data_IF_164066507019
#
_entry.id   IF_164066507019
#
_cell.length_a   1.000
_cell.length_b   1.000
_cell.length_c   1.000
_cell.angle_alpha   90.00
_cell.angle_beta   90.00
_cell.angle_gamma   90.00
#
_symmetry.space_group_name_H-M   'P 1'
#
loop_
_entity.id
_entity.type
_entity.pdbx_description
1 polymer ?
#
# COMPACT_ATOMS: atom_id res chain seq x y z
N UNK A 1 40.21 15.68 -35.12
CA UNK A 1 38.59 15.84 -35.02
C UNK A 1 38.55 14.93 -36.04
N UNK A 2 37.43 14.06 -36.20
CA UNK A 2 36.14 14.05 -35.46
C UNK A 2 35.54 12.78 -35.27
N UNK A 3 34.68 12.92 -34.14
CA UNK A 3 32.99 12.26 -34.15
C UNK A 3 33.35 10.52 -33.35
N UNK A 4 32.77 10.87 -32.13
CA UNK A 4 32.59 9.98 -30.98
C UNK A 4 30.88 9.20 -31.79
N UNK A 5 30.50 8.04 -32.07
CA UNK A 5 29.62 7.56 -32.32
C UNK A 5 29.53 6.70 -31.02
N UNK A 6 28.72 6.85 -30.10
CA UNK A 6 28.26 6.03 -28.97
C UNK A 6 27.40 5.46 -29.78
N UNK A 7 27.15 4.22 -29.69
CA UNK A 7 26.28 3.52 -30.30
C UNK A 7 25.45 2.75 -29.11
N UNK A 8 24.29 3.61 -28.73
CA UNK A 8 23.48 3.29 -28.29
C UNK A 8 22.34 2.21 -28.30
N UNK A 9 22.22 1.11 -27.44
CA UNK A 9 21.21 0.20 -27.41
C UNK A 9 20.70 -0.78 -28.07
N UNK A 10 21.42 -1.42 -28.14
CA UNK A 10 20.29 -3.02 -28.14
C UNK A 10 19.99 -3.01 -26.83
N UNK A 11 18.53 -4.13 -27.16
CA UNK A 11 18.08 -4.65 -25.61
C UNK A 11 16.23 -4.20 -25.76
N UNK A 12 15.72 -5.22 -27.25
CA UNK A 12 14.94 -6.59 -26.76
C UNK A 12 13.86 -6.52 -25.75
N UNK A 13 12.59 -7.04 -25.95
CA UNK A 13 11.78 -7.09 -25.18
C UNK A 13 11.86 -8.28 -24.15
N UNK A 14 11.29 -7.17 -23.48
CA UNK A 14 11.14 -8.40 -21.92
C UNK A 14 9.86 -7.46 -20.99
N UNK A 15 9.10 -7.51 -21.21
CA UNK A 15 8.01 -8.64 -20.44
C UNK A 15 7.87 -7.85 -18.95
N UNK A 16 6.29 -7.91 -18.85
CA UNK A 16 5.70 -7.29 -17.59
C UNK A 16 6.29 -8.45 -16.71
N UNK A 17 7.08 -8.53 -15.61
CA UNK A 17 6.71 -9.74 -14.52
C UNK A 17 5.31 -9.02 -13.50
N UNK A 18 4.54 -10.39 -13.89
CA UNK A 18 3.30 -10.13 -12.59
C UNK A 18 3.75 -9.97 -11.58
N UNK A 19 4.33 -9.28 -11.19
CA UNK A 19 4.78 -9.42 -9.23
C UNK A 19 3.44 -9.21 -8.72
N UNK A 20 2.67 -10.26 -9.07
CA UNK A 20 1.05 -10.97 -8.10
C UNK A 20 1.51 -11.98 -7.26
N UNK A 21 2.65 -12.65 -6.98
CA UNK A 21 2.77 -13.51 -6.47
C UNK A 21 3.77 -13.76 -5.29
N UNK A 22 4.14 -12.88 -5.09
CA UNK A 22 5.03 -12.80 -3.60
C UNK A 22 5.45 -11.10 -3.05
N UNK A 23 4.06 -10.94 -3.48
CA UNK A 23 3.69 -9.56 -2.52
C UNK A 23 3.96 -9.96 -0.94
N UNK A 24 4.55 -9.02 -0.12
CA UNK A 24 4.99 -9.39 1.20
C UNK A 24 3.38 -9.07 2.03
N UNK A 25 2.94 -10.41 3.00
CA UNK A 25 1.82 -10.34 4.08
C UNK A 25 2.49 -9.21 5.02
N UNK A 26 3.87 -8.95 5.12
CA UNK A 26 3.58 -8.18 6.05
C UNK A 26 4.26 -6.52 5.81
N UNK A 27 3.97 -5.32 6.35
CA UNK A 27 4.84 -4.04 5.74
C UNK A 27 5.88 -3.70 7.08
N UNK A 28 6.72 -3.41 6.87
CA UNK A 28 7.39 -2.38 8.20
C UNK A 28 7.38 -0.98 7.53
N UNK A 29 6.65 -0.30 8.40
CA UNK A 29 6.16 1.10 8.39
C UNK A 29 7.53 1.89 8.12
N UNK A 30 7.83 2.92 7.39
CA UNK A 30 8.82 3.70 7.41
C UNK A 30 8.25 5.09 8.23
N UNK A 31 9.54 6.11 8.71
CA UNK A 31 9.04 6.85 9.19
C UNK A 31 8.09 7.84 8.66
N UNK A 32 7.16 8.62 8.98
CA UNK A 32 6.28 9.34 8.36
C UNK A 32 5.26 8.95 7.56
N UNK A 33 5.10 7.28 7.14
CA UNK A 33 4.17 6.66 6.48
C UNK A 33 2.86 6.47 7.03
N UNK A 34 1.75 6.53 6.58
CA UNK A 34 0.63 6.80 7.05
C UNK A 34 -0.39 5.61 6.47
N UNK A 35 -1.36 4.91 7.16
CA UNK A 35 -1.90 3.62 6.86
C UNK A 35 -2.55 3.86 5.42
N UNK A 36 -3.41 5.55 5.33
CA UNK A 36 -3.56 5.84 3.54
C UNK A 36 -2.63 5.40 2.52
N UNK A 37 -1.18 5.92 2.89
CA UNK A 37 -0.52 5.94 1.81
C UNK A 37 0.09 4.04 1.90
N UNK A 38 0.14 3.57 2.74
CA UNK A 38 0.40 1.91 2.94
C UNK A 38 -0.79 1.56 1.89
N UNK A 39 -1.89 1.52 2.09
CA UNK A 39 -3.47 0.98 1.43
C UNK A 39 -3.02 1.21 -0.09
N UNK A 40 -2.73 2.72 -0.45
CA UNK A 40 -2.68 3.22 -2.00
C UNK A 40 -1.29 2.46 -2.64
N UNK A 41 -0.51 1.60 -1.89
CA UNK A 41 0.17 1.12 -2.75
C UNK A 41 -0.45 0.05 -3.49
N UNK A 42 0.21 -0.48 -4.97
CA UNK A 42 0.26 -1.28 -5.41
C UNK A 42 0.44 -2.68 -5.52
N UNK A 43 1.22 -2.47 -4.45
CA UNK A 43 2.07 -3.95 -4.12
C UNK A 43 1.31 -4.29 -3.08
N UNK A 44 0.08 -3.35 -2.40
CA UNK A 44 -0.05 -3.61 -1.15
C UNK A 44 -1.94 -3.98 -1.38
N UNK A 45 -2.70 -2.90 -1.82
CA UNK A 45 -4.19 -3.28 -2.10
C UNK A 45 -4.49 -2.36 -3.78
N UNK A 46 -3.55 -1.05 -3.36
CA UNK A 46 -3.64 -0.04 -4.41
C UNK A 46 -5.22 0.77 -4.66
N UNK A 47 -5.31 0.67 -3.21
CA UNK A 47 -6.82 0.83 -2.64
C UNK A 47 -6.60 1.49 -1.38
N UNK A 48 -6.79 3.19 -1.64
CA UNK A 48 -6.35 3.91 -0.47
C UNK A 48 -7.54 3.55 0.78
N UNK A 49 -9.09 3.70 0.31
CA UNK A 49 -9.53 3.40 0.84
C UNK A 49 -10.22 1.55 2.16
N UNK A 50 -9.13 0.82 1.51
CA UNK A 50 -8.44 -0.35 2.49
C UNK A 50 -7.82 0.24 3.61
N UNK A 51 -7.28 1.20 3.72
CA UNK A 51 -6.57 1.70 4.84
C UNK A 51 -6.63 1.27 5.91
N UNK A 52 -8.23 1.17 6.84
CA UNK A 52 -9.48 0.57 7.90
C UNK A 52 -8.73 -0.54 7.55
N UNK A 53 -8.63 -1.23 6.94
CA UNK A 53 -8.63 -2.96 7.22
C UNK A 53 -7.47 -3.25 7.55
N UNK A 54 -6.34 -2.58 7.12
CA UNK A 54 -5.11 -3.00 7.60
C UNK A 54 -5.09 -2.17 9.15
N UNK A 55 -5.97 -1.28 9.43
CA UNK A 55 -5.96 -0.99 10.82
C UNK A 55 -6.55 -1.98 11.73
N UNK A 56 -7.58 -2.54 11.23
CA UNK A 56 -8.60 -3.29 12.12
C UNK A 56 -7.40 -4.52 12.34
N UNK A 57 -7.03 -5.02 11.21
CA UNK A 57 -6.05 -6.36 11.36
C UNK A 57 -5.36 -5.98 12.43
N UNK A 58 -4.50 -4.74 12.69
CA UNK A 58 -3.50 -4.22 14.05
C UNK A 58 -3.32 -3.31 15.05
N UNK A 59 -4.93 -3.46 15.17
CA UNK A 59 -5.34 -2.75 16.42
C UNK A 59 -4.47 -3.01 17.54
N UNK A 60 -4.12 -4.46 17.45
CA UNK A 60 -3.07 -4.61 19.06
C UNK A 60 -1.76 -3.45 18.65
N UNK A 61 -1.27 -4.11 17.43
CA UNK A 61 0.31 -3.01 17.65
C UNK A 61 0.01 -1.30 17.27
N UNK A 62 -1.38 -0.93 16.84
CA UNK A 62 -1.59 0.36 16.57
C UNK A 62 -3.13 0.92 16.77
N UNK A 63 -3.09 0.96 17.69
CA UNK A 63 -4.01 1.41 18.83
C UNK A 63 -4.82 2.47 18.10
N UNK A 64 -4.05 3.63 17.89
CA UNK A 64 -4.18 5.00 17.35
C UNK A 64 -4.49 4.84 15.53
N UNK A 65 -4.75 5.41 14.60
CA UNK A 65 -4.62 5.16 13.54
C UNK A 65 -3.60 6.03 12.49
N UNK A 66 -3.37 7.21 13.60
CA UNK A 66 -2.77 8.18 13.49
C UNK A 66 -1.49 8.46 13.97
N UNK A 67 -1.39 7.35 14.96
CA UNK A 67 0.00 6.80 15.69
C UNK A 67 1.17 6.46 14.55
N UNK A 68 1.26 6.82 13.14
CA UNK A 68 1.87 5.06 12.73
C UNK A 68 3.46 5.69 13.20
N UNK A 69 3.94 5.09 13.63
CA UNK A 69 5.57 5.58 13.54
C UNK A 69 6.23 4.22 12.89
N UNK A 70 7.61 4.85 12.86
CA UNK A 70 8.68 3.93 11.84
C UNK A 70 8.82 2.77 12.99
N UNK A 71 8.85 1.84 12.09
CA UNK A 71 9.26 -0.05 12.86
C UNK A 71 8.53 -0.59 13.35
N UNK A 72 6.93 -0.16 12.46
CA UNK A 72 6.23 -0.91 13.07
C UNK A 72 6.00 -1.77 11.93
N UNK A 73 6.17 -3.33 12.52
CA UNK A 73 5.20 -4.30 11.31
C UNK A 73 3.90 -4.42 11.42
N UNK A 74 3.07 -4.16 10.30
CA UNK A 74 1.83 -3.93 10.03
C UNK A 74 1.81 -5.65 9.21
N UNK A 75 0.10 -6.27 9.99
CA UNK A 75 -0.06 -7.22 8.58
C UNK A 75 -1.54 -6.97 7.65
N UNK A 76 -0.90 -7.53 6.24
CA UNK A 76 -1.82 -7.12 5.42
C UNK A 76 -2.83 -8.27 5.56
N UNK A 77 -4.20 -7.95 5.49
CA UNK A 77 -4.98 -8.56 5.34
C UNK A 77 -5.73 -8.95 3.33
N UNK A 78 -5.47 -9.84 3.19
CA UNK A 78 -5.47 -10.17 1.75
C UNK A 78 -6.93 -11.04 1.38
N UNK A 79 -7.28 -11.85 2.42
CA UNK A 79 -8.55 -12.81 2.54
C UNK A 79 -9.62 -11.96 2.83
N UNK A 80 -10.15 -11.03 1.67
CA UNK A 80 -11.23 -10.01 1.87
C UNK A 80 -12.20 -10.22 1.15
N UNK A 81 -13.06 -10.74 1.39
CA UNK A 81 -14.46 -10.32 0.37
C UNK A 81 -14.96 -9.41 -0.18
N UNK A 82 -15.60 -9.58 -1.54
CA UNK A 82 -16.12 -7.94 -2.15
C UNK A 82 -17.07 -7.58 -1.16
N UNK A 83 -17.21 -7.95 -0.23
CA UNK A 83 -18.32 -7.27 0.83
C UNK A 83 -17.76 -6.46 1.81
N UNK A 84 -16.63 -7.23 2.74
CA UNK A 84 -15.30 -6.51 3.09
C UNK A 84 -14.94 -5.40 2.78
N UNK A 85 -14.59 -5.34 1.56
CA UNK A 85 -13.55 -4.06 0.80
C UNK A 85 -14.79 -3.32 0.67
N UNK A 86 -16.34 -3.49 0.41
CA UNK A 86 -16.96 -2.20 0.40
C UNK A 86 -17.27 -1.55 1.64
N UNK A 87 -17.66 -2.61 2.60
CA UNK A 87 -17.75 -2.01 4.13
C UNK A 87 -16.43 -1.21 4.91
N UNK A 88 -15.44 -1.65 4.58
CA UNK A 88 -14.09 -1.00 4.97
C UNK A 88 -14.34 0.26 4.19
N UNK A 89 -14.17 0.11 2.87
CA UNK A 89 -14.14 1.69 2.01
C UNK A 89 -15.81 2.67 2.62
N UNK A 90 -16.66 2.09 3.10
CA UNK A 90 -17.51 3.22 3.76
C UNK A 90 -17.41 3.06 4.90
N UNK A 91 -16.66 2.83 5.83
CA UNK A 91 -15.78 2.84 6.88
C UNK A 91 -14.74 4.30 6.90
N UNK A 92 -14.38 4.23 5.99
CA UNK A 92 -13.03 5.02 5.61
C UNK A 92 -13.60 6.25 5.05
N UNK A 93 -14.51 5.95 4.48
CA UNK A 93 -15.20 7.74 3.99
C UNK A 93 -15.82 8.00 5.05
N UNK A 94 -16.67 7.64 6.01
CA UNK A 94 -17.16 8.17 7.16
C UNK A 94 -16.48 8.68 8.61
N UNK A 95 -15.23 7.91 8.72
CA UNK A 95 -14.21 8.47 9.27
C UNK A 95 -13.46 9.54 8.72
N UNK A 96 -13.23 9.91 7.77
CA UNK A 96 -12.79 10.90 6.97
C UNK A 96 -13.84 12.11 6.54
N UNK A 97 -15.19 11.62 6.55
CA UNK A 97 -16.50 12.84 6.47
C UNK A 97 -16.36 13.37 8.19
N UNK A 98 -15.84 12.56 9.26
CA UNK A 98 -16.46 12.81 10.61
C UNK A 98 -15.13 14.17 11.05
N UNK A 99 -13.59 14.11 10.66
CA UNK A 99 -12.64 14.54 11.48
C UNK A 99 -12.90 15.73 10.77
N UNK A 100 -13.39 16.43 9.27
CA UNK A 100 -13.35 17.32 8.64
C UNK A 100 -14.60 18.68 9.62
N UNK A 101 -14.79 18.11 11.01
CA UNK A 101 -15.66 19.01 11.85
C UNK A 101 -14.90 19.95 12.71
#
# INVERSE_FOLDING_TARGET
MPRFIWSVLAVLCAGLPAQAADLPDTYTTIDRDTLYAIADRPEIYGDPALWMAIWEANKDVLPDPHAVAGGIKLRIPRDLSMLEILQYRQKAEDYTRGDKK
#
